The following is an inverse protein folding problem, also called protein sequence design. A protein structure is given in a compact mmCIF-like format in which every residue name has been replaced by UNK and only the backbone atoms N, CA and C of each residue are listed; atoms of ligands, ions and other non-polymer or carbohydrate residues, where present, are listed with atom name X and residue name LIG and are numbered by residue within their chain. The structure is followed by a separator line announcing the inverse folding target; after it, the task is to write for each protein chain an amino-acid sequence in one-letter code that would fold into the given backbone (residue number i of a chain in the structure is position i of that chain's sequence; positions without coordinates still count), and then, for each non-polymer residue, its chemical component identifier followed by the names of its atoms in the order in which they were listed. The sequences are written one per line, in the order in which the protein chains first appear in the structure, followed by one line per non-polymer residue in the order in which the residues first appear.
data_IF_075242265939
#
_entry.id   IF_075242265939
#
_cell.length_a   1.000
_cell.length_b   1.000
_cell.length_c   1.000
_cell.angle_alpha   90.00
_cell.angle_beta   90.00
_cell.angle_gamma   90.00
#
_symmetry.space_group_name_H-M   'P 1'
#
loop_
_entity.id
_entity.type
_entity.pdbx_description
1 polymer ?
#
# COMPACT_ATOMS: atom_id res chain seq x y z
N UNK A 1 10.05 -16.08 -6.13
CA UNK A 1 9.36 -14.74 -5.57
C UNK A 1 8.11 -15.59 -4.46
N UNK A 2 8.68 -14.75 -3.02
CA UNK A 2 8.08 -16.31 -1.47
C UNK A 2 7.15 -14.41 -1.17
N UNK A 3 6.16 -14.51 -0.26
CA UNK A 3 5.43 -13.69 0.00
C UNK A 3 4.37 -14.43 1.42
N UNK A 4 3.78 -13.79 2.60
CA UNK A 4 3.21 -13.88 3.60
C UNK A 4 2.18 -12.98 3.66
N UNK A 5 0.82 -13.47 4.00
CA UNK A 5 -0.60 -12.76 4.15
C UNK A 5 -0.26 -12.34 5.99
N UNK A 6 -0.69 -11.82 6.68
CA UNK A 6 -0.53 -11.12 7.79
C UNK A 6 -1.99 -11.11 8.39
N UNK A 7 -2.70 -11.01 9.27
CA UNK A 7 -3.58 -9.90 9.92
C UNK A 7 -3.00 -9.07 10.26
N UNK A 8 -4.12 -7.61 10.37
CA UNK A 8 -2.84 -6.66 10.60
C UNK A 8 -2.24 -6.54 11.57
N UNK A 9 -1.27 -6.56 12.06
CA UNK A 9 -0.34 -6.16 13.21
C UNK A 9 -0.58 -4.69 14.20
N UNK A 10 -1.83 -4.81 14.70
CA UNK A 10 -2.44 -3.61 14.86
C UNK A 10 -1.43 -2.50 16.14
N UNK A 11 -0.79 -3.19 17.32
CA UNK A 11 -0.65 -2.97 18.05
C UNK A 11 0.82 -2.24 17.67
N UNK A 12 1.22 -3.06 16.51
CA UNK A 12 3.16 -2.69 15.50
C UNK A 12 2.55 -1.65 15.19
N UNK A 13 1.75 -1.01 13.91
CA UNK A 13 1.38 -0.39 13.52
C UNK A 13 1.16 0.90 14.50
N UNK A 14 0.69 0.78 15.14
CA UNK A 14 0.35 2.26 15.78
C UNK A 14 1.69 2.70 17.33
N UNK A 15 2.22 1.81 17.10
CA UNK A 15 4.05 2.31 17.82
C UNK A 15 4.89 2.43 16.55
N UNK A 16 4.46 2.51 15.37
CA UNK A 16 5.39 2.58 14.40
C UNK A 16 4.85 3.67 13.54
N UNK A 17 3.77 4.26 13.66
CA UNK A 17 3.85 5.46 12.86
C UNK A 17 2.91 6.41 13.37
N UNK A 18 3.26 7.69 12.96
CA UNK A 18 3.08 8.88 13.32
C UNK A 18 1.88 8.93 14.29
N UNK A 19 0.82 9.08 12.79
CA UNK A 19 -0.54 8.99 12.99
C UNK A 19 -0.94 8.18 14.03
N UNK A 20 -2.64 9.09 14.59
CA UNK A 20 -3.30 8.42 15.82
C UNK A 20 -3.86 7.58 15.19
N UNK A 21 -3.98 6.13 14.93
CA UNK A 21 -4.56 5.00 13.98
C UNK A 21 -5.71 4.49 15.00
N UNK A 22 -7.00 4.79 14.32
CA UNK A 22 -8.33 3.99 14.57
C UNK A 22 -8.09 2.95 15.40
N UNK A 23 -8.81 1.82 16.08
CA UNK A 23 -9.12 0.43 16.83
C UNK A 23 -8.95 -0.12 15.25
N UNK A 24 -8.63 -1.61 15.46
CA UNK A 24 -8.27 -2.73 14.37
C UNK A 24 -9.73 -2.99 13.44
N UNK A 25 -9.51 -2.70 12.89
CA UNK A 25 -11.34 -2.99 11.63
C UNK A 25 -11.91 -1.58 11.13
N UNK A 26 -11.42 -0.31 11.98
CA UNK A 26 -11.67 0.95 11.64
C UNK A 26 -10.88 2.00 10.31
N UNK A 27 -9.39 1.20 10.06
CA UNK A 27 -8.89 1.29 9.56
C UNK A 27 -7.96 0.09 8.42
N UNK A 28 -7.75 1.02 7.22
CA UNK A 28 -7.12 -0.45 6.67
C UNK A 28 -5.79 0.30 6.23
N UNK A 29 -5.32 -0.98 6.06
CA UNK A 29 -3.51 -1.12 5.28
C UNK A 29 -3.34 -1.20 3.51
N UNK A 30 -3.20 -0.30 3.24
CA UNK A 30 -2.24 -0.90 1.73
C UNK A 30 -0.94 -0.70 1.96
N UNK A 31 -0.79 -1.62 1.05
CA UNK A 31 0.91 -1.71 0.52
C UNK A 31 1.27 -1.54 -1.30
N UNK A 32 1.71 -1.02 -1.35
CA UNK A 32 2.46 -0.36 -2.97
C UNK A 32 3.85 -0.35 -2.99
N UNK A 33 3.83 -1.24 -4.41
CA UNK A 33 5.42 -0.78 -5.22
C UNK A 33 5.02 0.17 -5.39
N UNK A 34 6.30 1.01 -5.77
CA UNK A 34 6.30 2.41 -6.41
C UNK A 34 7.45 2.49 -7.20
N UNK A 35 8.23 3.18 -7.98
CA UNK A 35 9.39 3.40 -8.86
C UNK A 35 10.22 4.37 -7.52
N UNK A 36 11.52 3.74 -7.68
CA UNK A 36 12.24 4.21 -6.50
C UNK A 36 13.19 6.04 -6.70
N UNK A 37 12.44 6.26 -7.97
CA UNK A 37 12.76 7.90 -8.21
C UNK A 37 11.58 8.76 -6.98
N UNK A 38 12.40 9.28 -5.83
CA UNK A 38 11.51 9.90 -5.09
C UNK A 38 10.28 11.14 -5.58
N UNK A 39 10.63 11.38 -6.91
CA UNK A 39 9.98 12.79 -7.59
C UNK A 39 8.86 11.61 -7.85
N UNK A 40 8.86 10.54 -8.70
CA UNK A 40 7.98 9.93 -9.34
C UNK A 40 7.31 9.33 -8.02
N UNK A 41 7.76 8.61 -7.35
CA UNK A 41 6.73 7.81 -6.09
C UNK A 41 6.30 9.33 -5.16
N UNK A 42 6.53 10.08 -5.29
CA UNK A 42 5.53 11.28 -4.64
C UNK A 42 4.72 11.82 -5.77
N UNK A 43 4.59 12.02 -6.68
CA UNK A 43 3.98 11.98 -7.56
C UNK A 43 2.45 11.11 -7.60
N UNK A 44 2.85 9.54 -7.57
CA UNK A 44 2.05 8.79 -7.76
C UNK A 44 1.41 8.31 -6.05
N UNK A 45 1.94 8.65 -5.21
CA UNK A 45 1.57 8.93 -3.74
C UNK A 45 0.23 10.01 -3.49
N UNK A 46 0.75 11.11 -4.32
CA UNK A 46 -0.74 12.50 -4.45
C UNK A 46 -1.60 11.76 -5.70
N UNK A 47 -1.45 11.07 -6.71
CA UNK A 47 -2.82 10.35 -7.06
C UNK A 47 -3.35 9.57 -6.38
N UNK A 48 -2.83 8.24 -5.48
CA UNK A 48 -3.50 7.42 -4.85
C UNK A 48 -4.28 8.46 -3.89
N UNK A 49 -4.04 9.51 -3.36
CA UNK A 49 -4.70 10.16 -2.37
C UNK A 49 -5.58 10.92 -2.76
N UNK A 50 -5.63 11.23 -4.13
CA UNK A 50 -6.73 12.17 -5.14
C UNK A 50 -7.75 10.84 -5.55
N UNK A 51 -7.28 9.95 -6.05
CA UNK A 51 -8.37 8.83 -6.97
C UNK A 51 -9.33 7.93 -4.95
N UNK A 52 -8.30 7.97 -4.11
CA UNK A 52 -9.02 7.07 -2.92
C UNK A 52 -10.02 8.23 -2.21
N UNK A 53 -9.99 9.89 -1.96
CA UNK A 53 -10.39 10.96 -1.97
C UNK A 53 -11.81 10.70 -2.35
N UNK A 54 -11.67 10.74 -3.91
CA UNK A 54 -12.76 10.77 -4.74
C UNK A 54 -14.07 9.81 -4.46
N UNK A 55 -13.10 8.49 -4.07
CA UNK A 55 -14.32 7.49 -3.58
C UNK A 55 -14.40 7.54 -1.87
N UNK A 56 -14.46 8.43 -1.23
CA UNK A 56 -14.58 8.95 0.37
C UNK A 56 -13.50 8.55 0.84
N UNK A 57 -12.38 7.92 0.53
CA UNK A 57 -11.46 7.30 1.54
C UNK A 57 -10.15 8.27 2.17
N UNK A 58 -9.81 8.23 3.29
CA UNK A 58 -8.86 9.31 3.26
C UNK A 58 -7.94 8.56 4.18
N UNK A 59 -6.50 9.25 3.06
CA UNK A 59 -5.01 8.38 3.54
C UNK A 59 -5.02 9.21 4.87
N UNK A 60 -4.35 8.63 5.53
CA UNK A 60 -3.88 9.13 7.40
C UNK A 60 -2.16 9.20 7.46
N UNK A 61 -1.92 8.08 6.95
CA UNK A 61 -0.41 8.19 7.05
C UNK A 61 0.44 7.09 5.98
N UNK A 62 1.77 7.35 5.85
CA UNK A 62 2.35 6.90 4.87
C UNK A 62 3.75 6.15 5.65
N UNK A 63 4.10 5.03 5.42
CA UNK A 63 5.12 4.22 6.21
C UNK A 63 5.95 3.51 4.71
N UNK A 64 7.33 4.01 5.10
CA UNK A 64 8.53 2.94 4.21
C UNK A 64 8.41 1.78 4.94
N UNK A 65 8.09 0.69 4.27
CA UNK A 65 8.48 -0.41 4.30
C UNK A 65 10.16 -0.71 4.82
N UNK A 66 10.55 -0.76 6.51
CA UNK A 66 12.38 -1.27 6.24
C UNK A 66 12.34 -2.53 5.34
N UNK A 67 13.58 -2.57 4.52
CA UNK A 67 13.80 -3.62 3.58
C UNK A 67 15.27 -3.82 3.57
N UNK A 68 16.19 -5.21 3.94
CA UNK A 68 17.25 -5.23 3.89
C UNK A 68 17.87 -6.29 2.08
N UNK A 69 18.44 -5.27 1.36
CA UNK A 69 18.52 -6.22 0.27
C UNK A 69 19.57 -7.05 0.10
N UNK A 70 20.59 -6.85 1.54
CA UNK A 70 21.97 -7.45 0.95
C UNK A 70 22.68 -8.40 0.17
N UNK A 71 21.39 -9.57 0.44
CA UNK A 71 21.41 -11.02 -0.39
C UNK A 71 20.56 -10.94 -1.42
N UNK A 72 20.42 -9.86 -1.72
CA UNK A 72 19.05 -10.29 -3.04
C UNK A 72 20.75 -10.59 -4.56
N UNK A 73 20.15 -11.12 -5.54
CA UNK A 73 20.72 -11.48 -6.83
C UNK A 73 20.51 -10.17 -7.64
N UNK A 74 21.61 -9.78 -8.46
CA UNK A 74 21.75 -8.68 -9.30
C UNK A 74 20.43 -8.39 -10.13
N UNK A 75 19.61 -9.63 -10.87
CA UNK A 75 18.64 -9.52 -11.01
C UNK A 75 17.13 -9.08 -10.20
N UNK A 76 17.35 -9.42 -9.39
CA UNK A 76 16.30 -9.00 -8.49
C UNK A 76 16.28 -7.35 -7.76
N UNK A 77 17.67 -6.98 -7.57
CA UNK A 77 18.01 -5.48 -7.21
C UNK A 77 17.43 -4.77 -8.14
N UNK A 78 17.76 -5.30 -9.67
CA UNK A 78 17.58 -3.95 -10.60
C UNK A 78 15.84 -4.13 -11.17
N UNK A 79 15.11 -4.97 -10.11
CA UNK A 79 13.26 -5.31 -10.36
C UNK A 79 13.32 -4.58 -9.00
N UNK A 80 13.63 -4.00 -8.00
CA UNK A 80 13.62 -3.86 -6.74
C UNK A 80 12.70 -2.90 -6.83
N UNK A 81 11.23 -2.93 -6.56
CA UNK A 81 10.47 -1.56 -6.01
C UNK A 81 10.67 -0.98 -4.37
N UNK A 82 10.13 0.08 -4.51
CA UNK A 82 10.24 0.73 -3.16
C UNK A 82 8.67 0.59 -2.79
N UNK A 83 8.97 -0.01 -1.43
CA UNK A 83 8.00 -0.89 -0.75
C UNK A 83 7.27 -0.16 0.20
N UNK A 84 5.82 0.52 0.04
CA UNK A 84 5.47 1.55 0.88
C UNK A 84 4.08 1.13 1.33
N UNK A 85 3.86 1.66 2.71
CA UNK A 85 2.21 1.12 3.73
C UNK A 85 1.68 2.55 3.43
N UNK A 86 0.29 2.19 3.45
CA UNK A 86 -0.59 3.62 3.65
C UNK A 86 -1.28 3.21 4.28
N UNK A 87 -1.85 4.12 4.87
CA UNK A 87 -3.21 3.99 6.19
C UNK A 87 -4.44 4.74 6.11
N UNK A 88 -5.68 4.05 5.85
CA UNK A 88 -6.55 4.37 4.86
C UNK A 88 -8.13 4.53 5.80
N UNK A 89 -8.84 5.32 6.56
CA UNK A 89 -10.34 5.35 6.65
C UNK A 89 -10.94 5.71 5.87
N UNK A 90 -12.34 5.89 6.37
CA UNK A 90 -13.44 6.07 5.92
C UNK A 90 -14.02 7.45 6.34
N UNK A 91 -13.77 8.54 5.21
CA UNK A 91 -14.37 10.07 5.36
C UNK A 91 -15.75 10.12 5.46
N UNK A 92 -16.84 8.99 5.18
CA UNK A 92 -18.37 8.78 4.96
C UNK A 92 -18.25 8.03 6.26
N UNK A 93 -17.80 7.47 7.48
CA UNK A 93 -17.97 6.99 8.24
C UNK A 93 -18.39 5.57 8.07
N UNK A 94 -18.48 4.99 7.05
CA UNK A 94 -18.56 3.75 6.68
C UNK A 94 -17.50 2.71 7.75
N UNK A 95 -18.10 1.16 8.18
CA UNK A 95 -17.56 -0.01 8.82
C UNK A 95 -17.81 -1.09 8.44
N UNK A 96 -17.15 -2.06 8.57
CA UNK A 96 -17.49 -3.63 8.78
C UNK A 96 -17.51 -3.77 6.69
N UNK A 97 -18.59 -4.36 6.55
CA UNK A 97 -18.73 -4.86 5.22
C UNK A 97 -19.13 -3.60 4.37
N UNK A 98 -19.23 -1.97 4.27
CA UNK A 98 -19.66 -1.01 3.88
C UNK A 98 -18.11 -0.25 3.64
N UNK A 99 -16.93 -0.47 4.67
CA UNK A 99 -16.00 -0.21 4.47
C UNK A 99 -15.00 -1.11 3.15
N UNK A 100 -15.26 -2.50 3.68
CA UNK A 100 -14.61 -2.90 2.47
C UNK A 100 -14.97 -3.17 1.11
N UNK A 101 -16.39 -3.03 0.86
CA UNK A 101 -16.73 -2.30 -0.46
C UNK A 101 -16.12 -1.32 -1.11
N UNK A 102 -16.16 0.05 -0.27
CA UNK A 102 -15.50 1.06 -0.66
C UNK A 102 -14.22 0.70 -0.69
N UNK A 103 -13.02 0.42 -0.13
CA UNK A 103 -12.34 0.23 -0.41
C UNK A 103 -11.44 -1.22 -1.68
N UNK A 104 -12.49 -1.52 -1.49
CA UNK A 104 -12.56 -2.79 -3.20
C UNK A 104 -13.18 -1.36 -4.44
N UNK A 105 -13.94 -0.64 -4.38
CA UNK A 105 -13.95 0.21 -5.11
C UNK A 105 -12.92 1.27 -5.69
N UNK A 106 -12.21 1.85 -4.58
CA UNK A 106 -11.25 2.61 -4.23
C UNK A 106 -9.99 2.19 -4.89
N UNK A 107 -9.82 1.21 -4.91
CA UNK A 107 -8.41 0.11 -5.15
C UNK A 107 -8.96 0.10 -6.78
N UNK A 108 -10.19 -0.02 -6.89
CA UNK A 108 -10.56 -0.35 -8.62
C UNK A 108 -10.17 0.62 -9.57
N UNK A 109 -10.65 2.17 -8.25
CA UNK A 109 -10.54 2.90 -9.58
C UNK A 109 -9.52 3.35 -9.39
N UNK A 110 -8.32 3.58 -8.96
CA UNK A 110 -7.51 3.63 -8.58
C UNK A 110 -6.12 3.10 -9.82
N UNK A 111 -6.52 1.70 -9.49
CA UNK A 111 -6.01 1.00 -10.45
C UNK A 111 -6.34 1.32 -11.63
N UNK A 112 -7.68 1.28 -12.35
CA UNK A 112 -8.03 2.12 -13.87
C UNK A 112 -7.33 3.09 -13.91
N UNK A 113 -7.54 3.93 -13.24
CA UNK A 113 -6.44 5.37 -13.56
C UNK A 113 -5.47 5.48 -13.96
N UNK A 114 -4.44 4.53 -13.23
CA UNK A 114 -2.93 4.13 -13.67
C UNK A 114 -3.11 3.54 -15.09
N UNK A 115 -3.70 2.72 -15.11
CA UNK A 115 -3.77 1.74 -16.45
C UNK A 115 -3.91 2.65 -17.66
N UNK A 116 -5.14 3.57 -17.67
CA UNK A 116 -5.72 4.54 -18.41
C UNK A 116 -4.54 5.80 -18.71
N UNK A 117 -4.17 6.58 -17.74
CA UNK A 117 -3.61 7.75 -18.19
C UNK A 117 -1.81 7.51 -18.02
N UNK A 118 -1.43 6.18 -17.30
CA UNK A 118 -0.04 5.81 -17.45
C UNK A 118 0.59 7.03 -16.91
N UNK A 119 0.55 7.21 -15.35
CA UNK A 119 1.55 8.35 -15.18
C UNK A 119 3.25 7.86 -15.05
N UNK A 120 3.77 8.65 -15.31
CA UNK A 120 5.45 8.37 -14.78
C UNK A 120 5.64 7.61 -13.81
N UNK A 121 6.52 6.39 -14.07
CA UNK A 121 6.41 5.26 -13.30
C UNK A 121 5.34 4.26 -13.50
N UNK A 122 4.37 4.01 -13.76
CA UNK A 122 2.94 3.41 -13.38
C UNK A 122 3.33 1.74 -13.74
N UNK A 123 4.83 1.81 -14.93
CA UNK A 123 5.40 0.34 -14.62
C UNK A 123 5.80 -0.86 -13.67
N UNK A 124 5.66 0.34 -13.03
CA UNK A 124 6.67 0.14 -10.75
C UNK A 124 5.02 0.27 -10.10
N UNK A 125 4.19 0.65 -10.98
CA UNK A 125 2.82 1.11 -9.54
C UNK A 125 2.24 -0.39 -9.74
N UNK A 126 2.10 -0.96 -8.12
CA UNK A 126 1.26 -2.18 -7.74
C UNK A 126 0.59 -2.18 -6.54
N UNK A 127 -0.50 -2.15 -6.51
CA UNK A 127 -1.16 -2.39 -5.11
C UNK A 127 -1.03 -4.20 -4.72
N UNK A 128 -0.37 -4.12 -3.92
CA UNK A 128 -0.03 -5.34 -2.95
C UNK A 128 -1.34 -5.57 -2.55
N UNK A 129 -1.94 -5.14 -1.24
CA UNK A 129 -3.15 -5.29 -0.94
C UNK A 129 -3.43 -3.79 -0.52
N UNK A 130 -4.87 -3.77 -0.18
CA UNK A 130 -6.05 -3.27 0.45
C UNK A 130 -6.56 -3.24 1.22
N UNK A 131 -6.79 -3.42 2.75
CA UNK A 131 -7.66 -3.79 3.49
C UNK A 131 -7.87 -4.14 4.87
N UNK A 132 -8.91 -4.23 5.93
CA UNK A 132 -9.21 -4.15 7.17
C UNK A 132 -8.44 -4.92 8.51
N UNK A 133 -8.55 -5.96 7.58
CA UNK A 133 -7.54 -7.21 8.05
C UNK A 133 -6.95 -7.99 7.80
N UNK A 134 -5.92 -7.70 6.36
CA UNK A 134 -4.97 -8.36 5.97
C UNK A 134 -4.02 -7.48 5.45
N UNK A 135 -2.66 -7.74 5.69
CA UNK A 135 -1.35 -7.17 5.20
C UNK A 135 -0.73 -8.39 4.35
N UNK A 136 -0.19 -7.57 2.87
CA UNK A 136 0.00 -8.64 2.65
C UNK A 136 1.84 -8.71 2.56
N UNK A 137 3.05 -8.93 2.37
CA UNK A 137 4.74 -9.01 2.08
C UNK A 137 4.99 -9.97 1.05
N UNK A 138 5.08 -9.37 0.11
CA UNK A 138 5.48 -10.28 -0.95
C UNK A 138 6.69 -9.56 -1.96
N UNK A 139 7.64 -10.32 -2.75
CA UNK A 139 8.67 -9.96 -3.78
C UNK A 139 9.24 -11.04 -4.32
N UNK A 140 10.19 -10.55 -5.34
CA UNK A 140 11.22 -11.87 -5.72
C UNK A 140 12.43 -11.87 -4.86
N UNK A 141 12.05 -12.64 -3.72
CA UNK A 141 12.83 -13.63 -2.71
C UNK A 141 12.87 -15.04 -2.77
N UNK A 142 13.86 -15.50 -2.30
CA UNK A 142 13.52 -17.04 -1.64
C UNK A 142 12.95 -16.64 -0.84
N UNK A 143 12.06 -18.02 0.10
CA UNK A 143 11.27 -17.84 1.06
C UNK A 143 11.93 -17.91 2.53
N UNK A 144 13.22 -18.18 2.33
CA UNK A 144 14.20 -18.39 3.43
C UNK A 144 14.76 -16.96 3.60
N UNK A 145 14.34 -15.38 2.81
CA UNK A 145 14.97 -14.36 2.78
C UNK A 145 13.72 -13.87 3.20
N UNK A 146 12.37 -13.99 3.66
CA UNK A 146 11.41 -13.61 3.85
C UNK A 146 11.53 -13.47 5.53
#
# INVERSE_FOLDING_TARGET
GAGIMLQIPHEFFTAEVDADLPPAGEYAVGTLFLPQDDEVADSLKDLVETELAAEGLDVIDWRDVPTDNSDLGATALESEPDIVQFFVTSATGKTGDAFENQLYVGRRALEITVEEEKPAGHERFYVVSLATDVVVYKGLLKAEQL
#
